data_IF_459697856651
#
_entry.id   IF_459697856651
#
_cell.length_a   1.000
_cell.length_b   1.000
_cell.length_c   1.000
_cell.angle_alpha   90.00
_cell.angle_beta   90.00
_cell.angle_gamma   90.00
#
_symmetry.space_group_name_H-M   'P 1'
#
loop_
_entity.id
_entity.type
_entity.pdbx_description
1 polymer ?
#
# COMPACT_ATOMS: atom_id res chain seq x y z
N UNK A 1 10.50 -1.22 12.77
CA UNK A 1 8.99 -1.91 12.00
C UNK A 1 8.28 -1.54 11.44
N UNK A 2 7.19 -0.97 12.99
CA UNK A 2 6.23 0.01 12.46
C UNK A 2 6.48 1.53 11.75
N UNK A 3 7.52 2.03 11.60
CA UNK A 3 8.25 2.85 10.47
C UNK A 3 8.13 2.50 9.39
N UNK A 4 8.72 1.57 8.98
CA UNK A 4 8.17 0.73 7.81
C UNK A 4 7.06 0.68 7.39
N UNK A 5 6.38 -0.01 8.26
CA UNK A 5 5.06 -0.25 7.92
C UNK A 5 4.18 0.87 7.46
N UNK A 6 4.28 2.16 8.30
CA UNK A 6 3.78 3.05 7.90
C UNK A 6 4.23 3.39 6.69
N UNK A 7 5.59 4.01 6.47
CA UNK A 7 6.35 3.93 4.77
C UNK A 7 5.97 3.51 3.58
N UNK A 8 5.60 1.87 3.86
CA UNK A 8 5.07 1.44 2.60
C UNK A 8 3.69 1.14 2.33
N UNK A 9 2.79 1.61 3.37
CA UNK A 9 1.53 2.26 3.39
C UNK A 9 1.92 3.27 2.20
N UNK A 10 2.19 4.48 2.79
CA UNK A 10 2.04 5.56 2.07
C UNK A 10 2.86 5.62 1.21
N UNK A 11 3.61 4.60 0.65
CA UNK A 11 4.21 4.74 -0.94
C UNK A 11 2.69 4.05 -1.78
N UNK A 12 2.42 3.24 -1.16
CA UNK A 12 0.85 2.30 -1.95
C UNK A 12 -0.18 3.23 -1.95
N UNK A 13 -0.10 4.07 -1.47
CA UNK A 13 -1.47 5.44 -0.95
C UNK A 13 -0.78 6.33 -2.26
N UNK A 14 0.02 6.50 -2.34
CA UNK A 14 0.39 7.37 -3.47
C UNK A 14 0.25 6.71 -4.97
N UNK A 15 0.62 5.54 -5.00
CA UNK A 15 0.84 4.29 -6.01
C UNK A 15 -1.06 4.63 -6.30
N UNK A 16 -1.85 4.19 -5.71
CA UNK A 16 -3.21 3.93 -5.69
C UNK A 16 -3.59 5.20 -6.27
N UNK A 17 -3.57 6.69 -5.54
CA UNK A 17 -3.80 8.13 -6.44
C UNK A 17 -3.36 7.54 -8.06
N UNK A 18 -1.98 7.93 -8.17
CA UNK A 18 -1.41 7.67 -9.57
C UNK A 18 -2.46 6.68 -10.53
N UNK A 19 -2.84 5.64 -9.83
CA UNK A 19 -3.60 4.70 -10.72
C UNK A 19 -4.90 5.07 -11.35
N UNK A 20 -5.62 5.90 -9.89
CA UNK A 20 -6.95 6.14 -10.13
C UNK A 20 -6.58 7.84 -11.46
N UNK A 21 -5.40 8.46 -11.43
CA UNK A 21 -5.33 9.72 -11.98
C UNK A 21 -4.95 9.06 -13.73
N UNK A 22 -4.38 8.12 -13.75
CA UNK A 22 -3.93 7.42 -15.05
C UNK A 22 -5.44 6.46 -15.67
N UNK A 23 -6.13 6.14 -14.41
CA UNK A 23 -7.71 5.89 -15.37
C UNK A 23 -8.21 6.95 -15.46
N UNK A 24 -8.32 8.03 -14.90
CA UNK A 24 -9.10 9.26 -15.44
C UNK A 24 -8.26 9.83 -16.62
N UNK A 25 -7.12 10.08 -16.92
CA UNK A 25 -6.67 10.56 -18.20
C UNK A 25 -6.67 10.03 -18.95
N UNK A 26 -6.77 8.37 -18.78
CA UNK A 26 -7.03 6.86 -19.95
C UNK A 26 -8.24 7.72 -20.59
N UNK A 27 -9.55 7.91 -19.65
CA UNK A 27 -10.67 8.55 -20.50
C UNK A 27 -10.67 9.57 -20.95
N UNK A 28 -9.83 10.33 -21.29
CA UNK A 28 -9.59 11.65 -22.02
C UNK A 28 -9.16 10.91 -23.35
N UNK A 29 -8.15 10.48 -23.79
CA UNK A 29 -8.10 9.88 -25.25
C UNK A 29 -8.90 10.01 -26.23
N UNK A 30 -8.45 10.32 -27.01
CA UNK A 30 -8.79 9.96 -28.54
C UNK A 30 -8.87 9.02 -29.22
N UNK A 31 -10.05 9.05 -29.78
CA UNK A 31 -9.80 7.41 -30.88
C UNK A 31 -8.78 7.14 -31.62
N UNK A 32 -7.80 7.79 -31.52
CA UNK A 32 -6.59 7.33 -32.45
C UNK A 32 -5.77 6.55 -31.18
N UNK A 33 -5.27 7.66 -29.58
CA UNK A 33 -4.51 7.39 -28.77
C UNK A 33 -5.42 6.01 -28.01
N UNK A 34 -6.42 5.83 -28.00
CA UNK A 34 -7.24 4.89 -27.05
C UNK A 34 -6.67 3.24 -27.46
N UNK A 35 -6.47 3.31 -29.39
CA UNK A 35 -6.28 1.93 -29.81
C UNK A 35 -4.79 1.18 -29.01
N UNK A 36 -4.02 1.90 -28.66
CA UNK A 36 -2.91 2.13 -28.58
C UNK A 36 -1.62 2.48 -27.10
N UNK A 37 -2.18 2.50 -26.30
CA UNK A 37 -1.41 2.82 -24.79
C UNK A 37 -0.31 2.20 -24.54
N UNK A 38 0.80 2.86 -24.55
CA UNK A 38 2.08 1.95 -24.17
C UNK A 38 2.04 1.99 -22.32
N UNK A 39 2.20 0.87 -21.83
CA UNK A 39 2.32 0.42 -20.34
C UNK A 39 3.88 -0.05 -20.11
N UNK A 40 4.56 0.53 -19.13
CA UNK A 40 5.54 0.11 -18.75
C UNK A 40 6.16 -0.97 -18.02
N UNK A 41 6.61 -1.86 -18.27
CA UNK A 41 7.26 -3.28 -17.64
C UNK A 41 8.32 -3.31 -17.16
N UNK A 42 8.74 -3.44 -16.33
CA UNK A 42 10.59 -2.48 -15.90
C UNK A 42 11.06 -1.88 -17.13
N UNK A 43 11.65 -2.45 -17.85
CA UNK A 43 12.54 -1.51 -19.02
C UNK A 43 12.18 -1.34 -20.12
N UNK A 44 10.65 -2.23 -20.61
CA UNK A 44 10.03 -2.42 -21.91
C UNK A 44 8.40 -1.93 -21.53
N UNK A 45 8.03 -1.46 -22.82
CA UNK A 45 6.72 -1.06 -23.25
C UNK A 45 6.07 -2.25 -23.22
N UNK A 46 4.55 -2.69 -23.07
CA UNK A 46 3.53 -3.49 -23.56
C UNK A 46 2.41 -3.06 -24.22
N UNK A 47 1.68 -2.44 -25.45
CA UNK A 47 0.64 -1.38 -25.83
C UNK A 47 -0.69 -2.85 -25.35
N UNK A 48 -1.31 -1.72 -24.98
CA UNK A 48 -2.92 -2.25 -24.69
C UNK A 48 -3.34 -1.50 -25.48
N UNK A 49 -5.22 -1.23 -26.12
CA UNK A 49 -6.05 -0.68 -26.22
C UNK A 49 -6.80 -0.50 -25.05
N UNK A 50 -7.68 0.75 -25.23
CA UNK A 50 -8.45 1.13 -23.63
C UNK A 50 -9.27 0.34 -22.67
N UNK A 51 -9.87 -0.64 -23.60
CA UNK A 51 -10.82 -1.65 -22.74
C UNK A 51 -9.78 -2.84 -22.08
N UNK A 52 -8.66 -3.28 -22.87
CA UNK A 52 -7.44 -3.80 -21.86
C UNK A 52 -6.62 -3.28 -20.95
N UNK A 53 -6.49 -1.44 -20.75
CA UNK A 53 -5.29 -0.80 -19.79
C UNK A 53 -6.56 -0.56 -19.03
N UNK A 54 -7.87 -0.24 -18.51
CA UNK A 54 -8.79 -0.30 -18.27
C UNK A 54 -8.72 -1.20 -16.98
N UNK A 55 -9.08 -2.43 -17.48
CA UNK A 55 -8.97 -3.44 -16.64
C UNK A 55 -7.90 -3.74 -16.09
N UNK A 56 -6.87 -3.53 -16.73
CA UNK A 56 -5.35 -3.80 -16.19
C UNK A 56 -5.11 -2.77 -14.94
N UNK A 57 -5.66 -1.74 -15.00
CA UNK A 57 -5.47 -0.58 -13.77
C UNK A 57 -6.65 -0.66 -12.52
N UNK A 58 -7.83 -1.30 -13.04
CA UNK A 58 -8.47 -1.80 -12.06
C UNK A 58 -8.63 -3.42 -11.15
N UNK A 59 -7.26 -3.73 -11.93
CA UNK A 59 -7.10 -5.11 -11.29
C UNK A 59 -5.55 -4.39 -10.30
N UNK A 60 -4.56 -3.49 -10.98
CA UNK A 60 -3.82 -2.96 -10.24
C UNK A 60 -4.26 -2.55 -8.96
N UNK A 61 -5.35 -1.40 -9.08
CA UNK A 61 -6.01 -0.93 -7.87
C UNK A 61 -7.06 -1.73 -7.01
N UNK A 62 -7.19 -2.50 -7.36
CA UNK A 62 -7.78 -3.44 -6.10
C UNK A 62 -6.38 -4.24 -5.61
N UNK A 63 -5.37 -5.20 -6.08
CA UNK A 63 -4.04 -5.56 -5.68
C UNK A 63 -3.92 -4.64 -4.49
N UNK A 64 -3.50 -3.29 -4.92
CA UNK A 64 -2.88 -2.42 -3.86
C UNK A 64 -3.66 -2.10 -2.96
N UNK A 65 -4.98 -2.00 -3.14
CA UNK A 65 -5.98 -1.50 -1.68
C UNK A 65 -6.18 -2.87 -0.79
N UNK A 66 -6.08 -4.04 -1.55
CA UNK A 66 -5.90 -5.10 -0.66
C UNK A 66 -4.64 -5.59 0.12
N UNK A 67 -3.47 -4.54 -0.83
CA UNK A 67 -1.88 -4.69 -0.10
C UNK A 67 -2.12 -3.54 1.44
N UNK A 68 -2.85 -2.71 0.86
CA UNK A 68 -2.80 -1.86 2.08
C UNK A 68 -3.28 -2.28 2.84
N UNK A 69 -4.89 -2.60 3.04
CA UNK A 69 -5.83 -3.20 3.86
C UNK A 69 -4.34 -4.40 4.99
N UNK A 70 -4.30 -4.93 4.02
CA UNK A 70 -3.33 -6.37 5.29
C UNK A 70 -1.96 -6.00 5.43
N UNK A 71 -1.48 -4.90 5.23
CA UNK A 71 -0.47 -4.77 6.28
C UNK A 71 -0.81 -3.60 7.42
N UNK A 72 -2.13 -2.63 6.76
CA UNK A 72 -2.55 -2.30 8.06
C UNK A 72 -2.91 -3.18 9.17
N UNK A 73 -3.83 -4.13 8.76
CA UNK A 73 -3.96 -5.35 9.61
C UNK A 73 -2.99 -6.09 10.13
N UNK A 74 -1.81 -6.27 9.79
CA UNK A 74 -0.22 -6.64 10.22
C UNK A 74 0.01 -6.06 11.21
N UNK A 75 0.55 -4.74 10.86
CA UNK A 75 0.73 -3.78 11.72
C UNK A 75 -0.33 -3.51 13.03
N UNK A 76 -1.50 -3.56 12.97
CA UNK A 76 -2.27 -3.55 14.37
C UNK A 76 -2.46 -4.17 14.87
N UNK A 77 -2.01 -5.44 14.65
CA UNK A 77 -1.99 -7.14 15.25
C UNK A 77 -0.63 -7.07 16.06
N UNK A 78 0.22 -6.56 15.35
CA UNK A 78 1.72 -6.57 16.48
C UNK A 78 1.97 -5.36 16.93
N UNK A 79 0.74 -4.26 16.75
CA UNK A 79 0.80 -3.25 18.16
C UNK A 79 0.20 -3.78 19.08
N UNK A 80 -0.88 -4.66 19.10
CA UNK A 80 -1.79 -5.32 20.30
C UNK A 80 -0.82 -6.25 20.77
N UNK A 81 -0.33 -6.90 20.20
CA UNK A 81 0.51 -8.16 20.74
C UNK A 81 1.87 -7.34 21.46
N UNK A 82 2.65 -6.37 21.12
CA UNK A 82 3.34 -5.65 21.67
C UNK A 82 2.86 -4.95 23.33
N UNK A 83 1.51 -4.46 23.10
CA UNK A 83 1.19 -4.01 23.96
C UNK A 83 0.48 -5.05 25.53
N UNK A 84 0.31 -6.31 24.68
CA UNK A 84 -0.51 -7.22 25.72
C UNK A 84 1.38 -7.96 26.39
N UNK A 85 2.33 -8.03 25.41
CA UNK A 85 3.45 -8.21 26.38
C UNK A 85 4.00 -7.11 27.08
N UNK A 86 3.90 -6.11 26.69
CA UNK A 86 4.35 -4.58 27.58
C UNK A 86 3.30 -5.45 28.76
N UNK A 87 2.38 -5.09 29.16
CA UNK A 87 1.33 -5.43 30.37
C UNK A 87 1.69 -6.75 31.37
N UNK A 88 1.98 -7.66 30.30
CA UNK A 88 2.49 -9.17 31.14
C UNK A 88 4.00 -8.72 31.98
N UNK A 89 4.76 -8.15 31.26
CA UNK A 89 5.92 -7.95 31.76
C UNK A 89 5.82 -7.23 33.08
N UNK A 90 5.45 -6.17 32.85
CA UNK A 90 5.08 -5.27 33.75
C UNK A 90 4.28 -5.62 35.23
N UNK A 91 3.35 -6.47 35.25
CA UNK A 91 2.74 -6.84 36.20
C UNK A 91 3.57 -8.24 36.73
N UNK A 92 4.71 -8.60 36.01
CA UNK A 92 5.57 -9.55 36.64
C UNK A 92 6.64 -9.13 37.38
N UNK A 93 6.93 -7.81 36.68
CA UNK A 93 8.32 -7.03 37.25
C UNK A 93 8.32 -5.90 37.86
N UNK A 94 7.07 -5.42 37.68
CA UNK A 94 7.15 -4.09 38.27
C UNK A 94 7.80 -3.17 37.89
N UNK A 95 8.51 -2.09 38.64
CA UNK A 95 9.23 -1.08 38.39
C UNK A 95 11.26 -1.72 38.17
N UNK A 96 10.79 -3.13 38.49
CA UNK A 96 12.28 -3.41 37.94
C UNK A 96 12.95 -3.44 36.72
N UNK A 97 12.15 -3.33 35.97
CA UNK A 97 12.39 -3.02 34.41
C UNK A 97 12.02 -1.95 33.57
N UNK A 98 12.65 -1.08 32.77
CA UNK A 98 11.81 -0.11 32.00
C UNK A 98 12.22 -0.83 30.39
N UNK A 99 10.41 -0.92 29.67
CA UNK A 99 10.01 -1.17 28.62
C UNK A 99 9.68 0.23 27.18
N UNK A 100 9.94 1.37 27.98
CA UNK A 100 9.46 2.25 27.09
C UNK A 100 10.85 2.66 26.48
N UNK A 101 10.69 2.78 25.21
CA UNK A 101 11.81 3.11 23.97
C UNK A 101 11.85 5.03 24.26
N UNK A 102 12.72 5.72 23.81
CA UNK A 102 13.11 6.98 24.08
C UNK A 102 12.33 7.76 22.70
N UNK A 103 10.99 6.97 21.84
CA UNK A 103 10.48 7.79 21.15
C UNK A 103 8.81 7.24 21.09
N UNK A 104 8.26 8.32 22.26
CA UNK A 104 6.76 8.79 22.19
C UNK A 104 6.87 9.67 21.36
#
# INVERSE_FOLDING_TARGET
MEEFAGEEIKELSNDLLNINEAADELMLLDEEDSNSIPFRIGQTFVHFDSEAMTSKLDQLKEETEQKIKDLTAQNSSSQQEMGELKRTLYAKFGDRINLESDKD
#
